data_IF_814596886236
#
_entry.id   IF_814596886236
#
_cell.length_a   1.000
_cell.length_b   1.000
_cell.length_c   1.000
_cell.angle_alpha   90.00
_cell.angle_beta   90.00
_cell.angle_gamma   90.00
#
_symmetry.space_group_name_H-M   'P 1'
#
loop_
_entity.id
_entity.type
_entity.pdbx_description
1 polymer ?
#
# COMPACT_ATOMS: atom_id res chain seq x y z
N UNK A 1 -67.31 -28.44 -9.99
CA UNK A 1 -65.86 -28.60 -9.39
C UNK A 1 -65.02 -27.88 -10.11
N UNK A 2 -64.68 -26.45 -9.63
CA UNK A 2 -63.53 -25.99 -10.54
C UNK A 2 -62.68 -26.02 -9.65
N UNK A 3 -60.99 -26.65 -9.81
CA UNK A 3 -60.02 -26.60 -9.06
C UNK A 3 -59.19 -25.37 -9.06
N UNK A 4 -59.47 -24.55 -8.09
CA UNK A 4 -58.08 -23.20 -8.27
C UNK A 4 -56.64 -23.79 -8.09
N UNK A 5 -55.89 -23.53 -8.74
CA UNK A 5 -54.42 -23.86 -8.71
C UNK A 5 -53.54 -23.09 -8.21
N UNK A 6 -53.19 -22.65 -7.34
CA UNK A 6 -52.46 -21.80 -6.61
C UNK A 6 -51.02 -21.69 -6.91
N UNK A 7 -50.63 -20.75 -7.72
CA UNK A 7 -49.92 -20.31 -8.13
C UNK A 7 -49.01 -19.73 -6.83
N UNK A 8 -47.90 -20.63 -6.97
CA UNK A 8 -46.80 -20.38 -5.40
C UNK A 8 -45.73 -19.41 -6.06
N UNK A 9 -45.66 -18.36 -6.31
CA UNK A 9 -44.74 -17.08 -6.73
C UNK A 9 -43.26 -17.60 -5.72
N UNK A 10 -42.32 -17.97 -6.41
CA UNK A 10 -41.15 -18.63 -5.51
C UNK A 10 -40.91 -17.16 -5.01
N UNK A 11 -40.25 -17.43 -4.04
CA UNK A 11 -39.79 -16.53 -3.00
C UNK A 11 -38.42 -15.92 -3.38
N UNK A 12 -38.51 -14.60 -3.53
CA UNK A 12 -37.20 -14.15 -3.98
C UNK A 12 -36.35 -13.98 -2.77
N UNK A 13 -34.95 -14.35 -3.34
CA UNK A 13 -33.87 -14.34 -2.22
C UNK A 13 -33.32 -13.07 -2.47
N UNK A 14 -33.19 -11.56 -1.52
CA UNK A 14 -32.74 -10.40 -2.09
C UNK A 14 -31.46 -10.96 -1.16
N UNK A 15 -30.41 -10.57 -1.73
CA UNK A 15 -29.19 -10.73 -1.06
C UNK A 15 -28.09 -9.64 -0.97
N UNK A 16 -27.56 -8.79 -0.68
CA UNK A 16 -26.93 -7.63 -0.79
C UNK A 16 -25.51 -7.61 -0.06
N UNK A 17 -24.22 -7.43 -0.40
CA UNK A 17 -23.36 -7.21 -0.07
C UNK A 17 -22.64 -5.11 0.65
N UNK A 18 -22.13 -5.15 1.38
CA UNK A 18 -21.41 -3.88 1.49
C UNK A 18 -20.50 -3.51 1.02
N UNK A 19 -20.14 -3.36 0.10
CA UNK A 19 -18.86 -3.08 -1.14
C UNK A 19 -17.17 -3.26 -0.45
N UNK A 20 -16.82 -3.98 -0.78
CA UNK A 20 -15.53 -4.79 -1.10
C UNK A 20 -14.37 -3.74 -0.15
N UNK A 21 -13.39 -3.66 0.50
CA UNK A 21 -11.93 -3.25 0.88
C UNK A 21 -11.53 -2.57 -0.16
N UNK A 22 -11.34 -1.95 -1.02
CA UNK A 22 -10.42 -1.78 -2.05
C UNK A 22 -9.09 -1.22 -1.53
N UNK A 23 -7.86 -1.84 -1.65
CA UNK A 23 -6.47 -1.80 -1.35
C UNK A 23 -6.06 -0.52 -1.87
N UNK A 24 -5.00 0.45 -2.00
CA UNK A 24 -4.77 1.46 -2.03
C UNK A 24 -4.07 1.55 -3.45
N UNK A 25 -3.19 -0.41 -3.51
CA UNK A 25 -2.37 -0.66 -4.63
C UNK A 25 -3.09 -2.05 -4.99
N UNK A 26 -3.13 -2.39 -6.32
CA UNK A 26 -3.78 -2.81 -7.39
C UNK A 26 -1.78 -3.79 -7.08
N UNK A 27 -2.37 -5.31 -6.31
CA UNK A 27 -0.63 -5.52 -5.91
C UNK A 27 -0.44 -6.29 -7.15
N UNK A 28 -1.37 -6.71 -8.00
CA UNK A 28 -0.68 -7.40 -9.66
C UNK A 28 -0.35 -6.62 -10.37
N UNK A 29 -0.54 -5.17 -10.07
CA UNK A 29 0.52 -4.46 -11.21
C UNK A 29 2.37 -4.43 -10.57
N UNK A 30 2.38 -4.66 -9.24
CA UNK A 30 3.85 -4.74 -8.72
C UNK A 30 4.93 -6.05 -8.80
N UNK A 31 3.82 -6.85 -9.09
CA UNK A 31 4.50 -8.55 -8.48
C UNK A 31 4.54 -8.97 -10.54
N UNK A 32 3.92 -8.26 -11.78
CA UNK A 32 4.44 -8.20 -12.82
C UNK A 32 5.70 -7.73 -13.01
N UNK A 33 6.79 -9.11 -12.17
CA UNK A 33 8.29 -8.60 -12.66
C UNK A 33 8.74 -9.05 -14.17
N UNK A 34 8.60 -8.11 -15.27
CA UNK A 34 9.34 -8.42 -16.31
C UNK A 34 10.83 -7.74 -16.96
N UNK A 35 11.29 -8.99 -17.56
CA UNK A 35 12.61 -8.31 -18.14
C UNK A 35 12.39 -6.93 -18.90
N UNK A 36 13.36 -6.01 -18.39
CA UNK A 36 13.09 -5.10 -18.97
C UNK A 36 12.97 -4.69 -20.69
N UNK A 37 12.08 -4.13 -20.98
CA UNK A 37 11.72 -3.91 -22.07
C UNK A 37 11.85 -2.66 -23.11
N UNK A 38 12.18 -3.01 -24.54
CA UNK A 38 12.80 -1.51 -25.41
C UNK A 38 11.30 -1.48 -26.26
N UNK A 39 10.45 -0.51 -25.53
CA UNK A 39 9.84 0.55 -25.90
C UNK A 39 9.68 0.99 -27.61
N UNK A 40 10.88 1.18 -28.18
CA UNK A 40 11.16 1.72 -29.18
C UNK A 40 11.63 3.13 -29.01
N UNK A 41 11.68 3.79 -28.27
CA UNK A 41 12.19 5.28 -27.44
C UNK A 41 13.42 4.88 -26.07
N UNK A 42 12.87 4.13 -25.47
CA UNK A 42 13.76 3.68 -24.02
C UNK A 42 13.42 2.55 -23.56
N UNK A 43 14.08 2.19 -22.42
CA UNK A 43 13.96 0.84 -21.83
C UNK A 43 12.95 1.37 -21.11
N UNK A 44 11.73 0.22 -20.55
CA UNK A 44 10.98 0.93 -19.56
C UNK A 44 11.53 -0.27 -18.04
N UNK A 45 11.35 0.12 -17.03
CA UNK A 45 11.41 0.07 -15.79
C UNK A 45 11.14 -1.81 -15.76
N UNK A 46 11.57 -2.74 -14.99
CA UNK A 46 11.09 -3.89 -15.49
C UNK A 46 10.25 -3.67 -13.76
N UNK A 47 9.90 -2.95 -13.30
CA UNK A 47 8.67 -2.75 -12.08
C UNK A 47 8.21 -1.28 -12.26
N UNK A 48 7.02 -1.56 -11.93
CA UNK A 48 6.02 -0.12 -11.91
C UNK A 48 6.42 1.17 -11.33
N UNK A 49 7.18 2.13 -11.67
CA UNK A 49 7.92 3.48 -10.53
C UNK A 49 6.61 3.43 -9.90
N UNK A 50 5.50 4.13 -10.52
CA UNK A 50 4.64 4.60 -10.18
C UNK A 50 3.69 3.71 -8.77
N UNK A 51 3.88 2.24 -8.85
CA UNK A 51 3.68 1.24 -8.05
C UNK A 51 4.60 1.20 -7.04
N UNK A 52 5.94 1.50 -7.21
CA UNK A 52 6.67 1.70 -5.88
C UNK A 52 6.77 2.81 -5.35
N UNK A 53 6.33 4.21 -5.67
CA UNK A 53 5.71 5.38 -5.38
C UNK A 53 4.32 5.56 -4.34
N UNK A 54 4.03 4.47 -4.90
CA UNK A 54 2.72 4.24 -3.97
C UNK A 54 2.73 2.88 -2.56
N UNK A 55 3.60 2.04 -3.13
CA UNK A 55 4.28 0.92 -1.91
C UNK A 55 4.95 1.69 -0.68
N UNK A 56 5.94 2.93 -0.94
CA UNK A 56 6.04 3.43 -0.05
C UNK A 56 5.27 3.49 1.22
N UNK A 57 4.52 3.61 0.56
CA UNK A 57 2.71 4.43 1.67
C UNK A 57 2.37 3.24 2.13
N UNK A 58 2.10 1.85 1.81
CA UNK A 58 1.55 0.74 1.88
C UNK A 58 1.71 0.42 3.51
N UNK A 59 2.58 0.78 3.83
CA UNK A 59 2.80 0.11 5.94
C UNK A 59 4.37 1.18 6.38
N UNK A 60 3.64 1.34 7.70
CA UNK A 60 4.21 2.20 8.68
C UNK A 60 5.86 2.03 8.64
N UNK A 61 5.82 0.84 8.80
CA UNK A 61 7.28 -0.25 9.51
C UNK A 61 8.24 0.00 7.96
N UNK A 62 7.36 -0.29 6.55
CA UNK A 62 7.95 -0.03 5.66
C UNK A 62 8.78 1.67 4.97
N UNK A 63 7.70 2.69 5.40
CA UNK A 63 8.46 3.77 4.95
C UNK A 63 9.46 4.37 5.72
N UNK A 64 8.84 4.04 7.61
CA UNK A 64 10.32 4.34 8.73
C UNK A 64 11.55 3.93 8.33
N UNK A 65 11.40 2.45 7.72
CA UNK A 65 12.54 1.92 7.60
C UNK A 65 13.79 2.85 6.52
N UNK A 66 12.83 2.93 5.19
CA UNK A 66 13.49 4.03 4.17
C UNK A 66 14.13 5.07 4.77
N UNK A 67 13.24 5.38 5.55
CA UNK A 67 13.21 6.98 6.08
C UNK A 67 14.40 6.86 6.96
N UNK A 68 14.83 6.16 7.68
CA UNK A 68 16.37 6.30 8.39
C UNK A 68 16.83 5.62 7.95
N UNK A 69 17.24 4.74 6.67
CA UNK A 69 18.23 4.54 6.38
C UNK A 69 18.56 5.48 5.65
N UNK A 70 17.61 6.63 4.73
CA UNK A 70 18.04 7.54 4.26
C UNK A 70 18.69 8.84 5.10
N UNK A 71 18.12 8.99 6.46
CA UNK A 71 18.32 10.17 7.44
C UNK A 71 20.12 9.33 7.36
N UNK A 72 20.45 8.19 7.87
CA UNK A 72 21.70 7.90 8.11
C UNK A 72 22.84 8.57 7.56
N UNK A 73 22.12 8.04 5.69
CA UNK A 73 23.28 8.43 4.38
C UNK A 73 23.56 9.68 4.64
N UNK A 74 22.24 10.29 4.93
CA UNK A 74 22.41 11.67 4.54
C UNK A 74 23.26 12.48 5.53
N UNK A 75 23.19 12.27 7.12
CA UNK A 75 23.71 12.72 8.19
C UNK A 75 25.49 12.55 8.26
N UNK A 76 25.41 11.07 7.35
CA UNK A 76 26.99 11.00 7.56
C UNK A 76 27.32 11.91 5.95
N UNK A 77 26.99 12.35 5.32
CA UNK A 77 27.63 12.59 3.98
C UNK A 77 28.55 13.71 3.61
N UNK A 78 29.36 13.83 3.51
CA UNK A 78 30.01 15.05 3.98
C UNK A 78 29.94 16.09 2.24
N UNK A 79 29.44 17.11 2.49
CA UNK A 79 29.10 17.79 1.45
C UNK A 79 30.42 18.24 0.58
N UNK A 80 30.07 18.04 -1.27
CA UNK A 80 30.45 18.44 -2.08
C UNK A 80 30.52 20.27 -2.62
N UNK A 81 31.60 20.53 -3.28
CA UNK A 81 30.99 21.78 -4.15
C UNK A 81 30.19 21.48 -4.99
N UNK A 82 30.16 20.29 -5.77
CA UNK A 82 28.97 20.57 -6.82
C UNK A 82 28.04 19.59 -6.29
N UNK A 83 27.62 19.04 -5.09
CA UNK A 83 26.72 17.89 -4.48
C UNK A 83 26.16 18.63 -3.39
N UNK A 84 25.00 19.31 -2.58
CA UNK A 84 24.88 19.68 -1.42
C UNK A 84 24.37 17.72 -0.97
N UNK A 85 24.51 18.58 0.74
CA UNK A 85 23.94 17.69 1.50
C UNK A 85 22.22 17.48 1.22
N UNK A 86 21.79 18.04 0.79
CA UNK A 86 20.36 18.07 0.60
C UNK A 86 19.79 17.42 -1.05
N UNK A 87 20.45 17.70 -1.81
CA UNK A 87 20.55 17.35 -3.09
C UNK A 87 20.90 15.68 -2.91
N UNK A 88 21.95 15.12 -2.05
CA UNK A 88 22.06 13.78 -1.90
C UNK A 88 21.41 12.96 -0.97
N UNK A 89 20.51 14.04 -0.74
CA UNK A 89 19.70 13.49 0.41
C UNK A 89 18.22 12.89 -0.68
N UNK A 90 18.06 13.55 -1.84
CA UNK A 90 17.29 13.46 -2.61
C UNK A 90 17.15 11.99 -3.44
N UNK A 91 18.85 11.87 -3.92
CA UNK A 91 19.29 10.89 -4.58
C UNK A 91 19.41 9.82 -3.63
N UNK A 92 19.80 9.44 -2.73
CA UNK A 92 19.79 8.50 -1.70
C UNK A 92 18.05 8.23 -1.44
N UNK A 93 17.17 8.36 -1.48
CA UNK A 93 15.88 8.43 -1.06
C UNK A 93 15.49 7.70 -2.48
N UNK A 94 15.54 8.29 -3.51
CA UNK A 94 15.79 7.64 -4.71
C UNK A 94 15.70 5.99 -5.19
N UNK A 95 17.12 6.28 -4.46
CA UNK A 95 17.78 5.04 -4.75
C UNK A 95 17.34 3.91 -3.90
N UNK A 96 17.19 4.12 -2.65
CA UNK A 96 16.42 3.46 -1.41
C UNK A 96 15.19 3.11 -2.11
N UNK A 97 14.29 3.90 -2.68
CA UNK A 97 13.27 3.82 -2.80
C UNK A 97 12.82 2.76 -4.50
N UNK A 98 13.66 3.32 -5.31
CA UNK A 98 12.98 2.75 -6.68
C UNK A 98 14.96 1.61 -7.35
N UNK A 99 15.41 1.55 -6.33
CA UNK A 99 16.89 0.89 -7.11
C UNK A 99 17.83 1.99 -7.95
N UNK A 100 17.14 3.09 -8.25
CA UNK A 100 17.74 3.80 -8.90
C UNK A 100 17.97 5.16 -8.59
N UNK A 101 19.32 6.10 -9.06
CA UNK A 101 19.52 7.65 -8.47
C UNK A 101 20.17 7.81 -9.44
N UNK A 102 19.86 9.05 -10.28
CA UNK A 102 20.36 9.81 -11.01
C UNK A 102 20.97 11.39 -10.80
N UNK A 103 21.83 11.60 -11.47
CA UNK A 103 22.59 12.27 -10.54
C UNK A 103 22.90 13.60 -12.64
N UNK A 104 22.37 14.82 -12.61
CA UNK A 104 22.57 15.44 -13.57
C UNK A 104 23.74 16.41 -13.31
N UNK A 105 24.84 16.28 -14.20
CA UNK A 105 26.39 17.52 -14.72
C UNK A 105 25.54 18.54 -15.25
N UNK A 106 25.22 19.73 -14.75
CA UNK A 106 25.19 20.83 -14.92
C UNK A 106 26.45 21.62 -15.27
N UNK A 107 27.11 22.40 -16.10
CA UNK A 107 28.21 22.62 -16.97
C UNK A 107 27.92 23.98 -17.43
N UNK A 108 28.80 25.50 -16.46
CA UNK A 108 28.28 26.46 -16.59
C UNK A 108 29.11 26.79 -18.51
N UNK A 109 29.00 27.84 -18.58
CA UNK A 109 29.03 27.97 -20.38
C UNK A 109 30.19 27.56 -21.10
N UNK A 110 31.44 27.53 -19.96
CA UNK A 110 32.78 27.36 -20.05
C UNK A 110 33.03 25.93 -20.09
N UNK A 111 31.66 24.76 -20.02
CA UNK A 111 32.07 23.61 -19.97
C UNK A 111 32.54 22.88 -18.36
N UNK A 112 32.86 23.74 -17.97
CA UNK A 112 33.27 23.63 -16.05
C UNK A 112 31.83 23.23 -15.33
N UNK A 113 31.91 22.14 -14.64
CA UNK A 113 31.06 21.17 -13.57
C UNK A 113 30.63 22.37 -12.67
N UNK A 114 29.37 22.74 -12.43
CA UNK A 114 29.26 23.54 -11.75
C UNK A 114 28.08 23.16 -10.78
N UNK A 115 27.48 22.28 -11.08
CA UNK A 115 26.35 21.65 -9.86
C UNK A 115 26.03 20.40 -10.41
N UNK A 116 26.06 18.85 -9.44
CA UNK A 116 24.84 17.77 -9.78
C UNK A 116 23.69 18.05 -9.17
N UNK A 117 22.89 17.75 -10.00
CA UNK A 117 21.34 18.01 -9.58
C UNK A 117 20.76 16.45 -10.26
N UNK A 118 20.06 16.02 -8.80
CA UNK A 118 19.18 15.02 -8.91
C UNK A 118 18.03 14.82 -9.96
N UNK A 119 17.96 14.32 -10.89
CA UNK A 119 16.97 13.84 -11.62
C UNK A 119 16.12 12.99 -10.58
N UNK A 120 14.49 13.00 -10.70
CA UNK A 120 13.65 12.08 -10.50
C UNK A 120 13.43 11.06 -11.20
N UNK A 121 13.95 9.56 -10.29
CA UNK A 121 14.17 8.02 -11.02
C UNK A 121 12.23 8.74 -11.66
N UNK A 122 11.26 8.38 -10.80
CA UNK A 122 9.99 8.48 -11.42
C UNK A 122 9.69 8.91 -13.34
N UNK A 123 10.88 9.85 -13.39
CA UNK A 123 10.29 10.86 -14.93
C UNK A 123 11.77 10.09 -15.82
N UNK A 124 13.16 9.66 -14.98
CA UNK A 124 14.04 9.84 -16.24
C UNK A 124 14.10 8.30 -16.33
N UNK A 125 14.46 7.81 -17.60
CA UNK A 125 14.39 6.89 -18.31
C UNK A 125 15.70 6.70 -19.31
N UNK A 126 16.24 5.56 -19.02
CA UNK A 126 17.72 5.07 -20.07
C UNK A 126 17.33 4.16 -21.21
N UNK A 127 17.81 5.42 -22.30
CA UNK A 127 17.80 4.58 -24.15
C UNK A 127 19.07 3.81 -24.41
N UNK A 128 18.71 3.61 -25.38
CA UNK A 128 20.24 2.90 -26.31
C UNK A 128 21.37 4.05 -26.26
N UNK A 129 22.58 3.58 -26.50
CA UNK A 129 23.91 4.60 -26.12
C UNK A 129 24.18 5.34 -24.68
N UNK A 130 23.62 5.01 -23.99
CA UNK A 130 23.42 5.32 -22.67
C UNK A 130 23.06 7.01 -22.75
N UNK A 131 22.04 6.63 -23.40
CA UNK A 131 21.46 8.37 -23.43
C UNK A 131 20.49 8.21 -22.58
N UNK A 132 19.65 9.26 -22.28
CA UNK A 132 19.11 8.94 -20.78
C UNK A 132 17.95 10.53 -21.29
N UNK A 133 16.67 10.35 -20.81
CA UNK A 133 15.26 11.36 -21.42
C UNK A 133 14.99 11.28 -20.08
N UNK A 134 14.15 12.74 -19.94
CA UNK A 134 13.16 13.32 -19.10
C UNK A 134 11.69 13.20 -19.23
N UNK A 135 11.05 12.23 -18.52
CA UNK A 135 9.36 12.16 -19.06
C UNK A 135 8.79 13.40 -18.17
N UNK A 136 8.83 14.33 -18.85
CA UNK A 136 7.35 15.21 -18.39
C UNK A 136 5.86 15.18 -18.82
N UNK A 137 5.60 14.27 -19.75
CA UNK A 137 4.16 13.59 -19.78
C UNK A 137 4.38 12.31 -20.97
N UNK A 138 3.59 11.35 -21.09
CA UNK A 138 3.58 10.60 -22.06
C UNK A 138 3.84 11.02 -23.23
N UNK A 139 4.13 12.54 -23.48
CA UNK A 139 4.13 12.98 -25.29
C UNK A 139 5.09 14.07 -25.08
N UNK A 140 5.96 14.59 -23.86
CA UNK A 140 6.93 15.79 -23.65
C UNK A 140 8.37 14.88 -22.67
N UNK A 141 9.17 14.54 -23.74
CA UNK A 141 10.48 14.31 -22.93
C UNK A 141 11.41 15.29 -23.44
N UNK A 142 12.62 15.43 -22.70
CA UNK A 142 13.38 15.92 -22.38
C UNK A 142 15.03 15.11 -22.96
N UNK A 143 15.84 15.58 -23.78
CA UNK A 143 17.38 14.47 -23.95
C UNK A 143 17.88 15.10 -23.17
N UNK A 144 18.81 14.42 -22.06
CA UNK A 144 19.98 14.81 -21.63
C UNK A 144 20.83 15.38 -22.08
N UNK A 145 21.95 16.48 -22.29
CA UNK A 145 23.21 15.80 -23.14
C UNK A 145 24.12 14.33 -22.40
N UNK A 146 24.55 14.20 -23.95
CA UNK A 146 25.21 12.98 -23.75
C UNK A 146 26.64 12.75 -22.44
N UNK A 147 26.68 11.86 -21.81
CA UNK A 147 27.19 11.74 -20.64
C UNK A 147 26.91 12.69 -19.59
N UNK A 148 25.93 13.54 -19.54
CA UNK A 148 25.49 14.49 -18.09
C UNK A 148 25.39 13.72 -17.11
N UNK A 149 24.54 12.41 -17.58
CA UNK A 149 23.40 11.33 -16.17
C UNK A 149 24.35 10.61 -15.84
N UNK A 150 24.82 11.03 -14.28
CA UNK A 150 25.57 9.80 -13.85
C UNK A 150 24.43 8.71 -12.96
N UNK A 151 23.75 7.07 -13.43
CA UNK A 151 23.03 6.52 -13.00
C UNK A 151 23.83 5.66 -12.24
N UNK A 152 22.97 5.37 -10.70
CA UNK A 152 23.34 5.04 -9.91
C UNK A 152 22.46 3.86 -9.83
N UNK A 153 23.15 2.44 -9.70
CA UNK A 153 22.30 1.24 -9.98
C UNK A 153 22.10 0.59 -8.55
N UNK A 154 21.21 -0.07 -8.10
CA UNK A 154 21.49 -1.46 -6.94
C UNK A 154 21.42 -2.54 -7.62
N UNK A 155 22.46 -3.52 -7.81
CA UNK A 155 22.42 -4.74 -8.33
C UNK A 155 21.29 -5.80 -8.71
N UNK A 156 20.73 -6.17 -9.37
CA UNK A 156 19.96 -7.30 -9.33
C UNK A 156 20.76 -8.13 -10.19
N UNK A 157 20.29 -9.85 -10.08
CA UNK A 157 20.93 -11.05 -10.60
C UNK A 157 20.50 -10.97 -12.28
N UNK A 158 19.06 -10.32 -12.30
CA UNK A 158 18.16 -10.48 -13.29
C UNK A 158 18.18 -9.47 -14.31
N UNK A 159 18.98 -7.73 -14.17
CA UNK A 159 19.02 -6.83 -14.21
C UNK A 159 20.40 -6.10 -14.87
N UNK A 160 20.29 -5.90 -15.64
CA UNK A 160 21.40 -4.73 -16.24
C UNK A 160 21.01 -3.13 -16.48
N UNK A 161 20.22 -2.69 -16.92
CA UNK A 161 19.80 -1.73 -16.99
C UNK A 161 18.90 -0.48 -16.33
N UNK A 162 18.11 -1.31 -15.00
CA UNK A 162 17.73 -0.52 -13.99
C UNK A 162 18.05 -1.25 -12.85
N UNK A 163 18.18 -1.01 -11.59
CA UNK A 163 18.56 -1.52 -10.22
C UNK A 163 17.00 -1.99 -10.02
N UNK A 164 16.95 -2.78 -8.80
CA UNK A 164 15.82 -3.32 -8.40
C UNK A 164 15.87 -2.89 -6.66
N UNK A 165 14.84 -2.64 -6.34
CA UNK A 165 15.22 -2.11 -4.65
C UNK A 165 15.69 -3.25 -4.27
N UNK A 166 16.55 -3.40 -2.28
CA UNK A 166 16.39 -4.35 -2.28
C UNK A 166 14.95 -4.95 -1.12
N UNK A 167 14.49 -4.43 -1.03
CA UNK A 167 12.80 -4.39 -0.19
C UNK A 167 12.19 -5.11 -0.90
N UNK A 168 12.43 -5.70 -2.08
CA UNK A 168 11.54 -6.43 -2.66
C UNK A 168 10.53 -7.52 -2.18
N UNK A 169 11.53 -8.42 -1.70
CA UNK A 169 10.99 -9.41 -0.96
C UNK A 169 10.10 -8.89 0.41
N UNK A 170 10.23 -8.01 1.13
CA UNK A 170 9.09 -7.51 2.33
C UNK A 170 8.18 -6.93 1.68
N UNK A 171 7.88 -6.48 0.21
CA UNK A 171 6.62 -5.99 -0.18
C UNK A 171 5.12 -6.98 -0.23
N UNK A 172 5.49 -7.91 -0.19
CA UNK A 172 3.92 -9.18 0.38
C UNK A 172 3.93 -8.87 1.72
N UNK A 173 4.84 -8.72 2.76
CA UNK A 173 4.25 -7.91 4.05
C UNK A 173 3.66 -6.87 4.31
N UNK A 174 4.35 -6.31 3.35
CA UNK A 174 3.56 -4.74 3.43
C UNK A 174 2.55 -4.87 3.26
N UNK A 175 2.23 -5.13 1.70
CA UNK A 175 0.55 -5.35 1.55
C UNK A 175 -0.76 -6.19 2.44
N UNK A 176 0.08 -7.38 3.37
CA UNK A 176 -0.43 -7.87 4.20
C UNK A 176 -0.98 -7.22 5.40
N UNK A 177 0.39 -6.35 5.93
CA UNK A 177 0.05 -5.00 6.84
C UNK A 177 -0.71 -4.23 6.54
N UNK A 178 -1.27 -3.93 5.15
CA UNK A 178 -2.12 -2.48 4.84
C UNK A 178 -3.26 -3.30 5.02
N UNK A 179 -3.64 -4.74 4.24
CA UNK A 179 -4.68 -5.21 3.99
C UNK A 179 -5.33 -5.50 5.83
N UNK A 180 -4.56 -6.35 6.59
CA UNK A 180 -5.13 -6.20 8.21
C UNK A 180 -5.63 -4.90 8.49
N UNK A 181 -4.72 -3.65 8.14
CA UNK A 181 -5.06 -2.38 8.34
C UNK A 181 -6.44 -2.27 8.14
N UNK A 182 -6.65 -2.17 6.71
CA UNK A 182 -7.93 -1.89 6.49
C UNK A 182 -9.64 -3.17 6.61
N UNK A 183 -8.69 -4.07 7.16
CA UNK A 183 -10.14 -4.89 7.20
C UNK A 183 -10.05 -4.50 8.63
N UNK A 184 -9.01 -4.04 9.48
CA UNK A 184 -8.90 -3.45 11.66
C UNK A 184 -10.15 -2.59 10.90
N UNK A 185 -9.95 -1.67 10.33
CA UNK A 185 -10.61 -0.08 10.39
C UNK A 185 -12.38 -0.17 9.69
N UNK A 186 -12.22 -1.19 8.93
CA UNK A 186 -13.66 -1.47 8.42
C UNK A 186 -14.07 -2.41 9.31
N UNK A 187 -13.65 -2.94 10.34
CA UNK A 187 -14.06 -3.80 11.59
C UNK A 187 -14.54 -2.71 12.16
N UNK A 188 -13.85 -1.62 13.07
CA UNK A 188 -13.90 -0.31 13.93
C UNK A 188 -15.64 0.60 13.26
N UNK A 189 -15.73 0.61 12.35
CA UNK A 189 -16.39 1.20 11.29
C UNK A 189 -17.49 0.70 11.06
N UNK A 190 -17.81 -0.29 11.20
CA UNK A 190 -19.26 -1.28 11.21
C UNK A 190 -19.47 -1.66 12.82
N UNK A 191 -19.21 -1.14 13.88
CA UNK A 191 -19.23 -1.23 15.35
C UNK A 191 -18.53 -2.18 15.61
N UNK A 192 -17.62 -2.79 15.35
CA UNK A 192 -16.74 -3.58 15.94
C UNK A 192 -17.22 -4.78 15.31
N UNK A 193 -17.98 -5.03 14.71
CA UNK A 193 -18.81 -6.10 13.75
C UNK A 193 -17.96 -6.92 12.36
N UNK A 194 -17.99 -8.11 12.08
CA UNK A 194 -17.14 -8.30 11.05
C UNK A 194 -18.05 -8.79 9.86
N UNK A 195 -19.27 -8.88 10.09
CA UNK A 195 -20.53 -9.07 9.48
C UNK A 195 -21.37 -9.18 10.48
N UNK A 196 -22.91 -9.25 10.11
CA UNK A 196 -23.61 -10.12 10.36
C UNK A 196 -25.13 -10.47 8.96
N UNK A 197 -25.72 -11.58 8.88
CA UNK A 197 -26.73 -11.90 8.47
C UNK A 197 -28.21 -11.05 9.15
N UNK A 198 -28.45 -10.46 8.63
CA UNK A 198 -30.16 -10.03 9.08
C UNK A 198 -30.72 -11.21 8.91
N UNK A 199 -31.88 -12.28 9.16
CA UNK A 199 -32.55 -13.05 8.93
C UNK A 199 -33.89 -12.41 9.51
N UNK A 200 -34.83 -12.46 8.65
CA UNK A 200 -35.98 -12.18 8.64
C UNK A 200 -37.05 -13.48 8.77
N UNK A 201 -37.42 -13.68 9.37
CA UNK A 201 -38.63 -15.03 8.97
C UNK A 201 -39.92 -14.27 9.57
N UNK A 202 -40.71 -13.14 9.77
CA UNK A 202 -41.73 -12.62 10.30
C UNK A 202 -42.74 -12.20 8.82
N UNK A 203 -43.69 -12.66 8.75
CA UNK A 203 -44.22 -12.28 7.23
C UNK A 203 -44.22 -10.46 7.28
N UNK A 204 -43.56 -10.17 6.22
CA UNK A 204 -43.45 -8.63 5.77
C UNK A 204 -44.53 -8.42 4.78
N UNK A 205 -44.71 -7.49 5.44
CA UNK A 205 -46.27 -7.09 4.06
C UNK A 205 -46.30 -6.01 3.39
N UNK A 206 -44.56 -5.29 2.94
CA UNK A 206 -44.33 -4.55 1.46
C UNK A 206 -43.00 -4.44 1.61
N UNK A 207 -42.91 -4.33 -0.14
CA UNK A 207 -41.25 -3.88 -0.01
C UNK A 207 -41.08 -2.86 0.45
N UNK A 208 -41.60 -1.78 1.08
CA UNK A 208 -41.37 -0.54 1.53
C UNK A 208 -41.03 -1.00 2.88
N UNK A 209 -40.97 -2.08 3.58
CA UNK A 209 -41.00 -2.28 4.83
C UNK A 209 -39.56 -2.53 4.80
N UNK A 210 -38.92 -3.49 4.11
CA UNK A 210 -37.73 -4.49 3.74
C UNK A 210 -36.66 -2.95 3.25
N UNK A 211 -37.49 -2.03 2.45
CA UNK A 211 -36.53 -1.00 2.35
C UNK A 211 -36.28 0.04 3.58
N UNK A 212 -36.52 0.03 4.34
CA UNK A 212 -36.85 0.78 5.02
C UNK A 212 -36.05 0.37 6.35
N UNK A 213 -35.97 -0.95 6.59
CA UNK A 213 -34.99 -1.52 7.15
C UNK A 213 -33.67 -1.56 6.93
N UNK A 214 -33.48 -1.87 5.59
CA UNK A 214 -32.21 -1.60 4.78
C UNK A 214 -31.68 -0.28 5.19
N UNK A 215 -32.28 0.91 4.88
CA UNK A 215 -31.91 2.25 4.74
C UNK A 215 -31.40 2.34 6.58
N UNK A 216 -32.36 2.18 7.73
CA UNK A 216 -32.14 1.93 8.52
C UNK A 216 -30.60 1.27 8.91
N UNK A 217 -30.54 0.09 8.84
CA UNK A 217 -29.45 -0.23 9.15
C UNK A 217 -28.17 0.21 8.22
N UNK A 218 -28.11 0.90 6.85
CA UNK A 218 -27.26 1.80 6.11
C UNK A 218 -26.68 2.95 7.10
N UNK A 219 -28.17 3.71 7.73
CA UNK A 219 -27.66 4.79 8.00
C UNK A 219 -27.44 4.36 9.34
N UNK A 220 -27.41 3.53 10.51
CA UNK A 220 -27.09 3.00 11.47
C UNK A 220 -24.86 2.72 11.60
N UNK A 221 -24.80 2.91 10.44
CA UNK A 221 -23.14 2.34 10.04
C UNK A 221 -22.12 3.68 10.52
N UNK A 222 -20.99 3.60 10.94
CA UNK A 222 -20.47 4.36 10.95
C UNK A 222 -19.20 5.06 12.30
N UNK A 223 -18.54 5.55 12.73
CA UNK A 223 -17.77 6.40 13.66
C UNK A 223 -18.95 7.14 13.83
N UNK A 224 -19.24 7.12 15.27
CA UNK A 224 -20.75 8.62 15.95
C UNK A 224 -22.03 8.09 15.68
N UNK A 225 -22.14 6.77 14.80
CA UNK A 225 -23.36 6.56 14.63
C UNK A 225 -23.83 4.92 15.53
N UNK A 226 -23.39 5.11 16.48
CA UNK A 226 -23.52 3.92 17.99
C UNK A 226 -25.26 4.30 18.00
N UNK A 227 -26.06 3.92 16.69
CA UNK A 227 -27.69 3.65 17.21
C UNK A 227 -28.07 2.77 17.55
N UNK A 228 -29.06 2.49 19.05
CA UNK A 228 -29.61 1.32 18.94
C UNK A 228 -30.82 0.96 18.20
N UNK A 229 -30.42 0.10 17.02
CA UNK A 229 -31.62 -0.19 16.11
C UNK A 229 -32.87 -0.27 16.86
N UNK A 230 -33.99 0.81 17.37
CA UNK A 230 -35.60 0.36 17.47
C UNK A 230 -36.22 -0.11 16.86
N UNK A 231 -36.41 -1.56 16.24
CA UNK A 231 -37.29 -2.23 15.57
C UNK A 231 -38.87 -2.42 16.50
N UNK A 232 -39.82 -1.96 15.98
CA UNK A 232 -41.18 -2.29 16.38
C UNK A 232 -41.97 -3.24 15.51
N UNK A 233 -42.43 -4.45 15.82
CA UNK A 233 -43.10 -4.98 14.68
C UNK A 233 -44.73 -5.51 15.77
N UNK A 234 -46.08 -5.40 15.35
CA UNK A 234 -46.40 -5.25 16.51
C UNK A 234 -47.19 -6.93 16.51
N UNK A 235 -47.04 -7.47 15.10
CA UNK A 235 -47.77 -8.72 15.19
C UNK A 235 -46.40 -9.76 15.06
N UNK A 236 -45.34 -9.30 15.41
CA UNK A 236 -43.94 -10.38 15.20
C UNK A 236 -43.90 -11.67 16.01
N UNK A 237 -43.21 -12.70 15.09
CA UNK A 237 -43.28 -13.39 16.10
C UNK A 237 -42.19 -13.55 16.73
N UNK A 238 -42.08 -14.28 17.84
CA UNK A 238 -41.10 -14.78 19.10
C UNK A 238 -39.87 -15.12 18.05
N UNK A 239 -38.40 -14.56 17.80
CA UNK A 239 -37.12 -14.62 17.19
C UNK A 239 -37.68 -14.49 15.64
N UNK A 240 -38.70 -13.67 15.17
CA UNK A 240 -39.17 -13.53 13.88
C UNK A 240 -38.61 -12.18 13.22
N UNK A 241 -37.13 -11.79 13.99
CA UNK A 241 -35.70 -11.25 13.84
C UNK A 241 -34.37 -11.25 14.44
N UNK A 242 -33.49 -12.18 13.76
CA UNK A 242 -32.48 -12.86 14.61
C UNK A 242 -30.79 -11.81 13.64
N UNK A 243 -29.96 -11.48 14.49
CA UNK A 243 -29.01 -10.90 13.63
C UNK A 243 -27.84 -11.88 14.24
N UNK A 244 -27.08 -12.78 13.26
CA UNK A 244 -26.36 -13.95 13.20
C UNK A 244 -24.96 -13.22 13.17
N UNK A 245 -24.10 -13.31 13.96
CA UNK A 245 -22.49 -12.64 13.93
C UNK A 245 -21.66 -13.64 12.78
N UNK A 246 -20.94 -13.16 11.45
CA UNK A 246 -20.42 -14.20 10.99
C UNK A 246 -19.46 -13.87 11.79
N UNK A 247 -18.81 -14.65 12.83
CA UNK A 247 -17.44 -15.31 13.19
C UNK A 247 -16.61 -14.10 13.89
N UNK A 248 -16.81 -14.05 15.02
CA UNK A 248 -16.23 -12.96 15.84
C UNK A 248 -14.96 -13.62 16.81
N UNK A 249 -14.61 -14.78 16.79
CA UNK A 249 -13.91 -15.39 17.65
C UNK A 249 -12.28 -15.15 17.19
N UNK A 250 -12.13 -15.18 15.64
CA UNK A 250 -10.41 -15.59 15.76
C UNK A 250 -9.54 -13.90 15.50
N UNK A 251 -10.57 -12.78 15.06
CA UNK A 251 -9.91 -12.02 14.38
C UNK A 251 -9.33 -11.11 15.45
N UNK A 252 -9.10 -10.72 16.84
CA UNK A 252 -8.27 -10.06 17.74
C UNK A 252 -6.96 -10.29 17.97
N UNK A 253 -7.00 -11.23 18.18
CA UNK A 253 -5.53 -11.89 18.51
C UNK A 253 -4.80 -12.33 17.18
N UNK A 254 -5.33 -12.52 15.79
CA UNK A 254 -4.73 -12.92 14.59
C UNK A 254 -4.08 -11.51 14.24
N UNK A 255 -5.23 -10.45 14.09
CA UNK A 255 -4.44 -9.29 13.53
C UNK A 255 -3.19 -8.66 14.24
N UNK A 256 -3.23 -8.74 15.31
CA UNK A 256 -2.01 -8.74 16.38
C UNK A 256 -0.80 -9.51 15.99
N UNK A 257 -1.00 -10.90 14.89
CA UNK A 257 0.30 -11.75 15.45
C UNK A 257 0.71 -11.34 13.79
N UNK A 258 -0.51 -11.08 12.83
CA UNK A 258 -0.35 -10.88 11.69
C UNK A 258 0.56 -9.50 11.45
N UNK A 259 0.53 -8.20 12.66
CA UNK A 259 1.10 -6.96 12.61
C UNK A 259 2.45 -7.44 12.82
N UNK A 260 2.38 -8.28 13.80
CA UNK A 260 3.83 -8.38 14.45
C UNK A 260 5.07 -9.07 13.37
N UNK A 261 4.30 -10.40 12.86
CA UNK A 261 5.21 -10.88 12.00
C UNK A 261 5.23 -9.78 10.95
N UNK A 262 4.29 -9.07 10.10
CA UNK A 262 4.40 -8.50 9.04
C UNK A 262 5.65 -7.75 8.96
N UNK A 263 5.51 -6.82 10.20
CA UNK A 263 6.67 -5.96 10.76
C UNK A 263 7.58 -6.18 10.83
N UNK A 264 8.09 -7.75 11.85
CA UNK A 264 9.53 -7.97 11.64
C UNK A 264 10.28 -8.58 10.41
N UNK A 265 9.36 -8.61 9.37
CA UNK A 265 9.60 -9.13 7.77
C UNK A 265 10.09 -8.10 7.42
N UNK A 266 9.25 -6.94 7.20
CA UNK A 266 9.77 -5.62 6.77
C UNK A 266 11.06 -4.99 7.36
N UNK A 267 11.52 -5.05 8.61
CA UNK A 267 12.47 -4.60 9.51
C UNK A 267 13.48 -5.78 8.76
N UNK A 268 13.25 -7.11 8.90
CA UNK A 268 14.62 -8.00 8.02
C UNK A 268 14.77 -7.74 6.55
N UNK A 269 13.77 -7.49 5.80
CA UNK A 269 14.09 -7.10 4.41
C UNK A 269 14.74 -5.79 4.08
N UNK A 270 14.67 -4.99 5.11
CA UNK A 270 14.95 -3.30 5.44
C UNK A 270 16.66 -3.77 5.70
N UNK A 271 16.78 -4.86 6.60
CA UNK A 271 18.09 -5.22 6.80
C UNK A 271 18.12 -3.66 8.30
N UNK A 272 17.48 -3.51 8.78
CA UNK A 272 16.99 -2.58 9.92
C UNK A 272 16.62 -2.95 11.36
N UNK A 273 17.46 -2.92 12.27
CA UNK A 273 17.17 -2.97 13.51
C UNK A 273 16.07 -2.44 14.15
N UNK A 274 15.16 -3.21 15.07
CA UNK A 274 14.12 -2.43 15.45
C UNK A 274 14.26 -1.53 16.46
N UNK A 275 15.26 -1.27 16.84
CA UNK A 275 16.06 -0.57 17.84
C UNK A 275 15.64 1.10 17.67
N UNK A 276 16.03 0.94 16.14
CA UNK A 276 16.61 2.20 15.27
C UNK A 276 15.25 2.89 14.97
N UNK A 277 13.96 1.83 14.90
CA UNK A 277 12.76 2.35 14.88
C UNK A 277 11.90 2.88 16.17
N UNK A 278 12.42 2.75 17.37
CA UNK A 278 12.41 2.78 18.44
C UNK A 278 10.84 1.73 19.34
N UNK A 279 11.38 0.34 18.20
CA UNK A 279 10.27 -0.59 18.74
C UNK A 279 11.25 -1.70 19.87
N UNK A 280 10.20 -1.72 20.63
CA UNK A 280 10.79 -2.73 21.51
C UNK A 280 10.71 -4.39 21.95
N UNK A 281 11.26 -4.76 21.31
CA UNK A 281 11.37 -6.08 21.32
C UNK A 281 10.51 -6.71 22.34
N UNK A 282 9.28 -7.63 22.07
CA UNK A 282 8.69 -8.61 23.39
C UNK A 282 9.32 -9.10 23.96
N UNK A 283 10.11 -9.96 23.64
CA UNK A 283 11.29 -10.89 24.41
C UNK A 283 12.51 -10.35 24.61
N UNK A 284 12.96 -9.23 24.77
CA UNK A 284 14.03 -8.85 25.14
C UNK A 284 14.25 -8.06 26.62
N UNK A 285 15.20 -8.63 27.27
CA UNK A 285 15.25 -7.93 28.88
C UNK A 285 16.22 -6.73 28.76
N UNK A 286 15.75 -5.93 28.12
CA UNK A 286 16.49 -4.83 28.07
C UNK A 286 16.83 -4.18 26.28
N UNK A 287 16.63 -2.95 25.86
CA UNK A 287 17.04 -2.61 25.04
C UNK A 287 18.87 -2.93 25.10
N UNK A 288 19.00 -3.93 24.19
CA UNK A 288 20.50 -4.36 23.45
C UNK A 288 21.19 -2.92 22.84
N UNK A 289 22.51 -2.67 23.13
CA UNK A 289 23.33 -1.79 23.22
C UNK A 289 23.02 -1.13 21.28
N UNK A 290 22.48 -0.09 21.17
CA UNK A 290 22.16 0.63 19.89
C UNK A 290 23.10 0.68 19.01
N UNK A 291 24.23 0.76 19.65
CA UNK A 291 25.69 1.24 19.36
C UNK A 291 26.48 -0.35 18.58
N UNK A 292 25.65 -1.27 19.61
CA UNK A 292 25.79 -2.52 18.82
C UNK A 292 25.50 -3.48 17.72
N UNK A 293 23.93 -2.72 17.71
CA UNK A 293 23.50 -2.99 16.57
C UNK A 293 23.73 -2.41 14.88
N UNK A 294 24.50 -1.30 15.02
CA UNK A 294 24.98 -0.73 13.83
C UNK A 294 26.30 -1.18 13.64
#
# INVERSE_FOLDING_TARGET
>A
MTTETLSSTPASFDAFTFGDPVPVLDQRELMQYAETAWNGRWYEPPISVDGLDRAFRSAVHHASAIIVKRNILSATFVPHRLLSRADFKRLAFEYIVFGNGYLERVDAIGGRPMRLRPSPAKHTRRAKDDRYLFLHSWHQEHEFAPGSIFHLIEPDLSQEIYGVPEYLAGLQSAFLNESATLFRRRYYLNGSLAGFILYINDAIHSEQDVDAIRTALKNAKGPGNFRNLFLYSPNGKKDGVQLIPISEVAAKDEFTGIKAATRDDMLAAHRVPPQLLGVVPQNSGGFGDVLRAT
#
